data_IF_047849389474
#
_entry.id   IF_047849389474
#
_cell.length_a   1.000
_cell.length_b   1.000
_cell.length_c   1.000
_cell.angle_alpha   90.00
_cell.angle_beta   90.00
_cell.angle_gamma   90.00
#
_symmetry.space_group_name_H-M   'P 1'
#
loop_
_entity.id
_entity.type
_entity.pdbx_description
1 polymer ?
#
# COMPACT_ATOMS: atom_id res chain seq x y z
N UNK A 1 6.84 -2.87 -13.08
CA UNK A 1 8.49 -2.68 -13.44
C UNK A 1 8.54 -3.13 -11.50
N UNK A 2 9.57 -3.63 -11.31
CA UNK A 2 9.60 -3.59 -9.57
C UNK A 2 10.40 -2.75 -8.69
N UNK A 3 11.58 -2.33 -9.65
CA UNK A 3 12.50 -1.20 -9.33
C UNK A 3 11.38 0.30 -9.26
N UNK A 4 10.42 0.24 -10.07
CA UNK A 4 9.76 2.02 -10.23
C UNK A 4 8.96 1.92 -9.24
N UNK A 5 9.20 3.21 -8.33
CA UNK A 5 8.33 3.83 -7.64
C UNK A 5 6.94 3.24 -7.56
N UNK A 6 6.15 2.94 -6.58
CA UNK A 6 4.37 2.59 -6.53
C UNK A 6 4.03 4.01 -6.93
N UNK A 7 4.76 5.24 -6.58
CA UNK A 7 4.01 5.92 -7.03
C UNK A 7 3.55 6.58 -8.27
N UNK A 8 4.58 5.90 -9.33
CA UNK A 8 4.17 5.90 -10.82
C UNK A 8 2.52 5.62 -11.12
N UNK A 9 2.86 4.30 -10.62
CA UNK A 9 1.26 3.88 -11.02
C UNK A 9 0.27 4.22 -9.82
N UNK A 10 0.34 4.36 -8.83
CA UNK A 10 -0.57 5.53 -7.38
C UNK A 10 -0.18 6.83 -6.96
N UNK A 11 -0.32 7.90 -7.66
CA UNK A 11 0.49 8.84 -7.61
C UNK A 11 0.23 9.39 -5.98
N UNK A 12 -1.14 8.68 -5.51
CA UNK A 12 -1.52 9.19 -3.76
C UNK A 12 -1.03 8.50 -2.98
N UNK A 13 -0.23 7.72 -3.19
CA UNK A 13 0.57 6.49 -2.42
C UNK A 13 1.64 7.47 -2.09
N UNK A 14 2.76 8.55 -3.20
CA UNK A 14 3.55 9.06 -2.80
C UNK A 14 3.68 10.12 -1.32
N UNK A 15 2.39 10.35 -0.76
CA UNK A 15 2.56 11.28 0.70
C UNK A 15 3.10 10.28 2.01
N UNK A 16 3.26 11.07 2.54
CA UNK A 16 4.16 10.96 3.92
C UNK A 16 5.76 9.95 3.99
N UNK A 17 6.19 10.21 2.96
CA UNK A 17 7.38 9.68 2.47
C UNK A 17 7.83 8.65 2.07
N UNK A 18 6.69 7.90 1.46
CA UNK A 18 6.64 6.72 0.80
C UNK A 18 6.97 7.29 -0.53
N UNK A 19 7.20 8.24 -1.56
CA UNK A 19 7.43 8.66 -3.05
C UNK A 19 8.51 7.74 -3.60
N UNK A 20 9.49 7.55 -2.98
CA UNK A 20 10.26 6.14 -3.52
C UNK A 20 10.33 4.58 -3.29
N UNK A 21 9.26 4.53 -2.77
CA UNK A 21 9.00 2.92 -2.26
C UNK A 21 8.60 2.07 -3.46
N UNK A 22 9.78 1.21 -4.02
CA UNK A 22 9.99 0.36 -4.83
C UNK A 22 8.70 -0.84 -4.77
N UNK A 23 7.81 -0.83 -5.93
CA UNK A 23 6.67 -2.02 -6.33
C UNK A 23 7.55 -3.49 -5.52
N UNK A 24 8.56 -3.69 -5.65
CA UNK A 24 9.27 -4.93 -4.66
C UNK A 24 9.00 -4.71 -3.24
N UNK A 25 9.19 -3.93 -2.20
CA UNK A 25 8.95 -3.48 -0.93
C UNK A 25 7.48 -3.85 -0.96
N UNK A 26 6.54 -3.52 -1.65
CA UNK A 26 5.08 -4.03 -1.16
C UNK A 26 5.14 -5.74 -1.20
N UNK A 27 5.77 -6.61 -2.36
CA UNK A 27 5.62 -7.51 -2.47
C UNK A 27 6.47 -8.56 -1.17
N UNK A 28 7.53 -7.71 -1.03
CA UNK A 28 8.31 -8.40 0.26
C UNK A 28 8.26 -7.53 1.21
N UNK A 29 7.12 -7.45 2.21
CA UNK A 29 6.63 -6.78 3.13
C UNK A 29 7.60 -5.68 3.61
N UNK A 30 8.44 -4.93 3.09
CA UNK A 30 9.31 -3.61 3.69
C UNK A 30 8.58 -2.26 3.51
N UNK A 31 7.48 -1.99 3.10
CA UNK A 31 6.85 -1.12 2.72
C UNK A 31 6.40 -0.44 4.40
N UNK A 32 6.47 -0.97 5.51
CA UNK A 32 5.50 -0.10 6.64
C UNK A 32 4.45 0.17 7.03
N UNK A 33 3.73 -0.55 6.33
CA UNK A 33 2.39 -0.64 6.27
C UNK A 33 1.54 -1.39 6.80
N UNK A 34 1.74 -2.19 7.83
CA UNK A 34 1.57 -3.92 8.45
C UNK A 34 -0.07 -3.68 8.92
N UNK A 35 -0.50 -2.55 9.32
CA UNK A 35 -1.84 -2.11 9.89
C UNK A 35 -2.16 -0.68 9.36
N UNK A 36 -3.46 -0.53 9.66
CA UNK A 36 -3.72 0.86 9.53
C UNK A 36 -3.66 1.73 10.88
N UNK A 37 -3.19 3.01 10.83
CA UNK A 37 -2.77 3.86 12.00
C UNK A 37 -3.79 4.23 12.36
N UNK A 38 -4.87 4.66 12.08
CA UNK A 38 -5.96 4.99 12.66
C UNK A 38 -7.58 3.75 12.23
N UNK A 39 -8.77 3.86 13.73
CA UNK A 39 -9.58 3.24 13.27
C UNK A 39 -10.39 2.99 11.78
N UNK A 40 -10.98 1.84 11.22
CA UNK A 40 -11.86 1.93 9.96
C UNK A 40 -12.92 1.93 10.00
N UNK A 41 -14.03 1.74 10.30
CA UNK A 41 -15.45 1.25 10.55
C UNK A 41 -15.85 -0.29 9.21
N UNK A 42 -16.08 -1.01 9.95
CA UNK A 42 -16.21 -2.11 9.19
C UNK A 42 -16.47 -2.58 7.92
N UNK A 43 -17.68 -1.08 7.77
CA UNK A 43 -18.36 -1.35 6.08
C UNK A 43 -17.36 -0.51 5.31
N UNK A 44 -16.49 0.22 5.97
CA UNK A 44 -15.11 1.13 5.11
C UNK A 44 -14.29 0.18 4.68
N UNK A 45 -13.68 -0.88 5.77
CA UNK A 45 -12.76 -1.98 6.07
C UNK A 45 -13.31 -2.90 5.24
N UNK A 46 -14.55 -2.96 4.26
CA UNK A 46 -14.38 -4.00 3.49
C UNK A 46 -14.70 -3.57 2.24
N UNK A 47 -14.75 -1.88 1.94
CA UNK A 47 -14.62 -1.29 0.70
C UNK A 47 -12.99 -0.86 0.15
N UNK A 48 -13.36 -0.94 -1.15
CA UNK A 48 -11.71 -1.11 -2.07
C UNK A 48 -11.01 0.90 -1.50
N UNK A 49 -12.24 1.57 -2.03
CA UNK A 49 -11.43 2.61 -2.12
C UNK A 49 -11.15 3.85 -0.85
N UNK A 50 -12.13 3.13 0.04
CA UNK A 50 -11.52 3.95 1.69
C UNK A 50 -10.19 3.30 2.29
N UNK A 51 -10.10 1.53 1.96
CA UNK A 51 -8.37 1.11 2.20
C UNK A 51 -7.35 1.32 1.94
N UNK A 52 -7.78 1.58 0.43
CA UNK A 52 -6.35 2.01 -0.20
C UNK A 52 -6.34 3.57 -0.30
N UNK A 53 -7.38 4.36 0.26
CA UNK A 53 -7.03 5.72 0.24
C UNK A 53 -6.09 5.83 2.20
N UNK A 54 -6.87 5.34 2.86
CA UNK A 54 -6.36 5.37 4.02
C UNK A 54 -4.88 4.93 3.99
N UNK A 55 -4.28 3.81 3.47
CA UNK A 55 -3.38 2.72 3.58
C UNK A 55 -1.90 3.86 2.29
N UNK A 56 -2.44 4.75 1.53
CA UNK A 56 -1.85 5.99 0.85
C UNK A 56 -1.76 7.17 1.51
N UNK A 57 -2.36 7.61 2.31
CA UNK A 57 -2.48 8.77 3.34
C UNK A 57 -1.59 8.16 4.51
N UNK A 58 -1.14 6.91 4.99
CA UNK A 58 -0.60 6.68 5.93
C UNK A 58 0.81 6.68 6.03
N UNK A 59 1.34 7.21 7.43
CA UNK A 59 2.85 6.93 7.58
C UNK A 59 3.77 5.17 7.45
N UNK A 60 4.15 4.99 7.04
CA UNK A 60 5.17 3.90 7.27
C UNK A 60 5.41 4.35 8.73
N UNK A 61 5.10 2.84 9.43
CA UNK A 61 5.93 2.35 10.78
C UNK A 61 6.92 2.27 11.25
N UNK A 62 8.12 2.31 10.34
CA UNK A 62 9.48 1.91 10.27
C UNK A 62 9.89 3.24 8.82
N UNK A 63 10.99 2.95 8.99
CA UNK A 63 11.84 3.56 7.95
C UNK A 63 11.58 2.81 6.11
N UNK A 64 11.02 2.75 5.33
CA UNK A 64 11.05 1.70 4.16
C UNK A 64 12.18 1.29 4.24
N UNK A 65 12.27 -0.14 3.82
CA UNK A 65 13.28 -0.80 3.69
C UNK A 65 14.34 -1.26 4.74
N UNK A 66 14.35 -0.58 5.60
CA UNK A 66 15.01 -1.18 6.50
C UNK A 66 14.53 -1.85 7.25
N UNK A 67 13.31 -2.32 6.94
CA UNK A 67 13.22 -3.69 7.95
C UNK A 67 11.99 -4.14 7.35
N UNK A 68 11.42 -5.50 7.91
CA UNK A 68 9.95 -6.44 7.18
C UNK A 68 9.28 -6.53 8.40
N UNK A 69 8.05 -6.51 7.95
CA UNK A 69 7.18 -6.88 8.85
C UNK A 69 5.47 -7.81 7.76
N UNK A 70 5.29 -8.71 7.82
CA UNK A 70 3.92 -9.27 7.27
C UNK A 70 2.94 -8.49 7.31
N UNK A 71 2.53 -8.15 6.48
CA UNK A 71 1.17 -7.10 6.11
C UNK A 71 0.41 -7.86 6.13
N UNK A 72 -0.42 -8.74 6.92
CA UNK A 72 -1.60 -10.00 6.47
C UNK A 72 -2.28 -9.52 6.73
N UNK A 73 -2.66 -7.98 6.79
CA UNK A 73 -4.35 -7.58 6.58
C UNK A 73 -4.33 -6.80 5.59
N UNK A 74 -3.20 -5.97 5.29
CA UNK A 74 -2.95 -4.72 4.53
C UNK A 74 -2.76 -4.89 3.18
N UNK A 75 -1.44 -6.91 2.55
CA UNK A 75 -1.21 -6.35 1.63
C UNK A 75 -1.96 -6.87 0.74
N UNK A 76 -3.02 -7.26 0.44
CA UNK A 76 -4.34 -7.42 -0.98
C UNK A 76 -4.84 -6.15 -1.23
N UNK A 77 -5.01 -5.15 -0.32
CA UNK A 77 -5.19 -3.98 -0.80
C UNK A 77 -4.37 -2.87 -1.27
N UNK A 78 -2.98 -3.21 -0.56
CA UNK A 78 -1.57 -2.65 -1.21
C UNK A 78 -1.11 -3.29 -3.32
N UNK A 79 -0.98 -4.24 -3.01
CA UNK A 79 -0.46 -5.00 -4.34
C UNK A 79 -1.48 -5.28 -4.71
N UNK A 80 -3.05 -5.19 -4.45
CA UNK A 80 -3.97 -5.21 -5.90
C UNK A 80 -4.34 -3.70 -5.99
N UNK A 81 -4.31 -2.42 -5.83
CA UNK A 81 -4.19 -1.16 -6.11
C UNK A 81 -3.42 -1.17 -7.01
N UNK A 82 -2.38 -1.62 -7.11
CA UNK A 82 -1.51 -1.18 -8.44
C UNK A 82 -1.89 -1.83 -9.14
N UNK A 83 -2.54 -3.66 -9.11
CA UNK A 83 -2.65 -4.38 -10.02
C UNK A 83 -4.29 -3.62 -10.85
N UNK A 84 -4.88 -3.42 -10.10
CA UNK A 84 -5.95 -2.09 -10.49
C UNK A 84 -5.88 -1.13 -11.21
N UNK A 85 -4.70 0.01 -10.82
CA UNK A 85 -4.55 0.94 -11.90
C UNK A 85 -4.02 0.85 -12.91
N UNK A 86 -2.88 -0.17 -12.82
CA UNK A 86 -2.04 -0.89 -14.30
C UNK A 86 -3.28 -1.79 -15.04
N UNK A 87 -4.13 -2.61 -14.47
CA UNK A 87 -4.90 -3.73 -15.30
C UNK A 87 -5.86 -3.24 -15.97
N UNK A 88 -6.61 -2.33 -14.68
CA UNK A 88 -7.83 -2.19 -14.69
C UNK A 88 -8.78 -3.51 -14.57
N UNK A 89 -8.08 -3.88 -13.72
CA UNK A 89 -9.24 -5.52 -12.97
C UNK A 89 -9.04 -5.63 -11.93
N UNK A 90 -9.93 -6.47 -11.73
CA UNK A 90 -9.62 -6.72 -9.68
C UNK A 90 -8.28 -7.78 -9.68
N UNK A 91 -7.73 -8.02 -8.53
CA UNK A 91 -7.18 -8.92 -7.65
C UNK A 91 -7.86 -10.37 -7.63
N UNK A 92 -8.01 -11.12 -8.69
CA UNK A 92 -9.67 -12.22 -8.08
C UNK A 92 -11.15 -11.89 -8.19
#
# INVERSE_FOLDING_TARGET
DLNAPVAKYWPEFAANGKADIPVRWLLSHQAGLITLDQPVPLNEALAWHPMAAALAAQRPQWTPGTAHGYHGRTWGWLVGEVIRRVSGRTPG
#
